data_IF_942903716978
#
_entry.id   IF_942903716978
#
_cell.length_a   1.000
_cell.length_b   1.000
_cell.length_c   1.000
_cell.angle_alpha   90.00
_cell.angle_beta   90.00
_cell.angle_gamma   90.00
#
_symmetry.space_group_name_H-M   'P 1'
#
loop_
_entity.id
_entity.type
_entity.pdbx_description
1 polymer ?
#
# COMPACT_ATOMS: atom_id res chain seq x y z
N UNK A 1 4.70 -2.76 36.86
CA UNK A 1 5.74 -4.36 36.74
C UNK A 1 5.54 -4.86 35.32
N UNK A 2 5.10 -4.00 34.43
CA UNK A 2 4.88 -4.29 33.19
C UNK A 2 5.91 -4.22 31.89
N UNK A 3 6.66 -3.21 32.02
CA UNK A 3 7.03 -2.56 31.40
C UNK A 3 8.51 -3.28 30.06
N UNK A 4 8.35 -4.55 31.11
CA UNK A 4 10.15 -4.82 30.93
C UNK A 4 9.21 -6.40 29.51
N UNK A 5 8.36 -7.05 29.39
CA UNK A 5 8.05 -8.18 28.98
C UNK A 5 7.57 -7.75 27.28
N UNK A 6 6.87 -6.49 27.18
CA UNK A 6 6.57 -6.12 25.45
C UNK A 6 7.11 -5.82 24.39
N UNK A 7 8.67 -4.83 24.65
CA UNK A 7 9.37 -4.67 23.83
C UNK A 7 10.45 -5.22 23.02
N UNK A 8 11.13 -6.38 23.54
CA UNK A 8 11.65 -7.66 22.94
C UNK A 8 11.14 -8.44 22.41
N UNK A 9 9.77 -8.69 23.20
CA UNK A 9 9.18 -10.23 22.37
C UNK A 9 8.11 -9.68 20.92
N UNK A 10 8.00 -7.97 20.88
CA UNK A 10 7.27 -8.07 19.85
C UNK A 10 8.27 -7.83 18.58
N UNK A 11 9.39 -7.29 18.88
CA UNK A 11 10.63 -7.49 17.81
C UNK A 11 10.88 -9.25 17.25
N UNK A 12 10.93 -9.87 18.06
CA UNK A 12 11.05 -11.41 17.57
C UNK A 12 10.01 -12.20 16.98
N UNK A 13 8.54 -11.85 17.34
CA UNK A 13 7.48 -12.19 16.79
C UNK A 13 7.43 -11.24 15.42
N UNK A 14 7.82 -10.24 15.11
CA UNK A 14 8.05 -9.79 14.29
C UNK A 14 8.58 -10.07 13.16
N UNK A 15 10.33 -10.35 13.51
CA UNK A 15 11.34 -11.14 12.78
C UNK A 15 10.55 -12.53 12.22
N UNK A 16 10.00 -13.22 13.05
CA UNK A 16 9.31 -14.79 12.86
C UNK A 16 8.17 -14.63 11.58
N UNK A 17 7.68 -13.57 11.25
CA UNK A 17 6.71 -13.26 10.83
C UNK A 17 6.84 -12.67 9.51
N UNK A 18 8.42 -12.24 9.72
CA UNK A 18 9.06 -11.53 8.69
C UNK A 18 9.71 -12.30 7.56
N UNK A 19 10.36 -13.79 8.43
CA UNK A 19 11.00 -14.67 7.68
C UNK A 19 9.92 -15.79 7.23
N UNK A 20 8.35 -15.71 7.71
CA UNK A 20 7.58 -16.65 7.03
C UNK A 20 6.41 -15.93 5.80
N UNK A 21 6.30 -15.18 6.08
CA UNK A 21 5.62 -13.67 5.13
C UNK A 21 6.59 -13.31 3.60
N UNK A 22 7.96 -13.14 4.12
CA UNK A 22 8.92 -12.19 3.39
C UNK A 22 8.68 -10.93 3.83
N UNK A 23 9.85 -10.26 3.49
CA UNK A 23 9.60 -8.77 3.69
C UNK A 23 8.90 -8.13 2.72
N UNK A 24 8.65 -8.94 1.51
CA UNK A 24 7.91 -8.09 0.22
C UNK A 24 6.38 -8.32 0.64
N UNK A 25 5.63 -9.22 0.93
CA UNK A 25 4.57 -9.14 1.37
C UNK A 25 3.78 -8.55 2.60
N UNK A 26 4.76 -7.97 3.93
CA UNK A 26 4.13 -7.33 4.76
C UNK A 26 3.41 -5.92 3.83
N UNK A 27 4.71 -4.80 3.46
CA UNK A 27 4.20 -3.89 2.74
C UNK A 27 3.18 -3.49 1.46
N UNK A 28 3.02 -4.84 1.33
CA UNK A 28 2.39 -4.70 0.21
C UNK A 28 0.58 -4.82 0.94
N UNK A 29 0.39 -6.36 1.60
CA UNK A 29 -0.47 -6.29 2.28
C UNK A 29 -0.88 -4.69 3.18
N UNK A 30 0.21 -4.29 3.79
CA UNK A 30 -0.14 -2.93 4.65
C UNK A 30 -0.43 -1.49 3.74
N UNK A 31 0.41 -1.67 2.75
CA UNK A 31 -0.42 -0.79 1.18
C UNK A 31 -1.86 -0.81 1.40
N UNK A 32 -2.34 -1.82 0.90
CA UNK A 32 -3.65 -2.38 0.49
C UNK A 32 -4.80 -1.77 1.98
N UNK A 33 -4.15 -1.57 2.93
CA UNK A 33 -5.48 -1.58 4.25
C UNK A 33 -5.02 -0.63 4.66
N UNK A 34 -4.07 -0.09 4.39
CA UNK A 34 -3.68 1.39 4.89
C UNK A 34 -4.21 2.66 3.93
N UNK A 35 -4.38 2.00 2.80
CA UNK A 35 -5.51 3.00 1.92
C UNK A 35 -7.24 2.54 1.98
N UNK A 36 -7.50 1.87 2.37
CA UNK A 36 -8.75 1.66 2.88
C UNK A 36 -8.73 2.18 4.42
N UNK A 37 -8.02 2.47 5.30
CA UNK A 37 -8.25 2.95 6.50
C UNK A 37 -7.88 4.36 6.43
N UNK A 38 -6.83 5.00 5.50
CA UNK A 38 -7.42 6.47 4.97
C UNK A 38 -8.19 6.94 4.64
N UNK A 39 -8.73 6.83 3.55
CA UNK A 39 -10.41 6.95 3.55
C UNK A 39 -11.34 7.25 4.53
N UNK A 40 -11.40 6.15 4.94
CA UNK A 40 -12.67 6.12 6.34
C UNK A 40 -11.63 7.18 7.12
N UNK A 41 -10.84 7.25 7.41
CA UNK A 41 -9.90 8.46 8.45
C UNK A 41 -10.64 9.34 7.91
N UNK A 42 -10.82 10.17 6.55
CA UNK A 42 -10.68 11.02 6.12
C UNK A 42 -12.41 11.30 6.13
N UNK A 43 -13.45 10.42 5.81
CA UNK A 43 -14.56 10.79 5.60
C UNK A 43 -14.96 11.40 7.17
N UNK A 44 -14.33 10.55 8.17
CA UNK A 44 -14.80 10.41 9.66
C UNK A 44 -14.20 11.73 9.75
N UNK A 45 -12.98 12.40 9.45
CA UNK A 45 -12.66 13.64 10.16
C UNK A 45 -13.40 14.98 8.89
N UNK A 46 -13.82 14.67 7.80
CA UNK A 46 -14.41 15.50 6.81
C UNK A 46 -15.52 16.32 7.83
N UNK A 47 -16.65 15.12 8.85
CA UNK A 47 -17.58 15.51 9.26
C UNK A 47 -17.20 16.28 10.70
N UNK A 48 -15.85 16.32 10.76
CA UNK A 48 -15.91 17.12 12.24
C UNK A 48 -14.64 18.21 11.54
N UNK A 49 -15.73 19.64 11.64
CA UNK A 49 -15.10 20.70 10.65
C UNK A 49 -13.95 21.82 11.70
N UNK A 50 -12.90 20.30 12.49
CA UNK A 50 -11.79 21.44 13.11
C UNK A 50 -10.69 20.86 12.99
N UNK A 51 -10.67 20.09 12.12
CA UNK A 51 -9.28 19.13 11.57
C UNK A 51 -8.80 18.96 10.21
N UNK A 52 -8.43 20.00 10.26
CA UNK A 52 -7.46 20.40 8.49
C UNK A 52 -6.25 20.35 8.75
N UNK A 53 -5.16 19.41 8.50
CA UNK A 53 -3.89 19.37 8.16
C UNK A 53 -3.31 18.05 8.61
N UNK A 54 -2.84 16.95 7.83
CA UNK A 54 -1.88 15.95 7.22
C UNK A 54 -1.79 15.13 6.18
N UNK A 55 -0.69 16.03 5.24
CA UNK A 55 -0.42 14.84 3.96
C UNK A 55 0.55 13.61 4.86
N UNK A 56 0.43 12.80 4.01
CA UNK A 56 0.92 12.41 2.69
C UNK A 56 2.54 12.56 2.53
N UNK A 57 2.98 11.34 3.64
CA UNK A 57 4.53 10.95 3.63
C UNK A 57 4.28 9.73 4.29
N UNK A 58 4.41 8.53 3.53
CA UNK A 58 5.84 7.37 2.97
C UNK A 58 5.76 6.50 2.09
N UNK A 59 6.49 6.42 1.77
CA UNK A 59 6.71 5.74 0.50
C UNK A 59 5.50 5.31 -0.93
N UNK A 60 6.39 5.94 -2.37
CA UNK A 60 5.74 5.30 -3.04
C UNK A 60 6.08 4.48 -4.20
N UNK A 61 5.36 3.55 -4.55
CA UNK A 61 5.96 2.40 -5.67
C UNK A 61 4.58 2.88 -6.46
N UNK A 62 4.96 3.58 -7.35
CA UNK A 62 4.29 3.42 -9.31
C UNK A 62 4.62 2.16 -9.26
N UNK A 63 4.14 1.10 -9.04
CA UNK A 63 4.90 -0.09 -10.25
C UNK A 63 4.04 0.11 -11.36
N UNK A 64 4.76 0.48 -12.02
CA UNK A 64 4.75 0.83 -13.77
C UNK A 64 4.14 -0.53 -14.03
N UNK A 65 2.41 -0.06 -14.70
CA UNK A 65 1.71 -0.90 -15.69
C UNK A 65 0.89 -0.60 -16.56
N UNK A 66 1.41 0.65 -16.68
CA UNK A 66 0.29 1.59 -17.52
C UNK A 66 0.95 1.33 -19.09
N UNK A 67 2.56 1.10 -19.16
CA UNK A 67 2.83 1.08 -20.17
C UNK A 67 3.03 0.37 -21.40
N UNK A 68 2.62 -1.17 -21.09
CA UNK A 68 2.32 -1.81 -21.60
C UNK A 68 1.43 -2.48 -22.57
N UNK A 69 0.02 -1.65 -22.27
CA UNK A 69 -1.12 -2.14 -22.83
C UNK A 69 -1.24 -0.85 -24.34
N UNK A 70 -0.44 -0.20 -24.25
CA UNK A 70 -1.09 1.03 -25.74
C UNK A 70 -0.04 0.21 -26.81
N UNK A 71 0.94 -0.39 -26.79
CA UNK A 71 1.91 -1.36 -27.96
C UNK A 71 1.99 -2.21 -28.24
N UNK A 72 0.56 -2.97 -27.62
CA UNK A 72 -0.08 -4.07 -28.29
C UNK A 72 -0.96 -3.76 -28.85
N UNK A 73 -1.90 -2.80 -28.67
CA UNK A 73 -3.44 -2.46 -29.60
C UNK A 73 -2.48 -1.90 -30.53
N UNK A 74 -1.53 -1.02 -31.09
CA UNK A 74 -1.13 -0.81 -32.43
C UNK A 74 -0.58 -2.06 -33.75
N UNK A 75 -0.47 -2.62 -33.05
CA UNK A 75 -0.35 -3.75 -33.93
C UNK A 75 -1.58 -4.41 -34.43
N UNK A 76 -2.76 -4.30 -34.03
CA UNK A 76 -3.47 -5.42 -34.81
C UNK A 76 -4.60 -4.71 -35.91
N UNK A 77 -4.82 -3.87 -36.41
CA UNK A 77 -5.31 -2.65 -36.96
C UNK A 77 -4.32 -3.11 -38.49
N UNK A 78 -3.28 -3.50 -38.66
CA UNK A 78 -2.67 -3.62 -39.63
C UNK A 78 -3.02 -4.48 -40.71
N UNK A 79 -3.77 -5.42 -40.62
CA UNK A 79 -4.12 -6.96 -40.81
C UNK A 79 -5.53 -6.95 -41.67
N UNK A 80 -6.09 -5.96 -41.79
CA UNK A 80 -7.25 -5.85 -43.31
C UNK A 80 -7.15 -5.05 -43.58
N UNK A 81 -6.68 -5.35 -45.16
CA UNK A 81 -6.58 -4.54 -46.32
C UNK A 81 -6.77 -5.73 -47.48
N UNK A 82 -7.72 -5.69 -48.84
CA UNK A 82 -8.70 -5.27 -48.64
C UNK A 82 -9.25 -6.66 -49.43
#
# INVERSE_FOLDING_TARGET
MFANLTGWHLVIILVIVLLLFGATRLPALTRSIGQSVRIFKKEVRDDDPSATTENGTAAGVRTDDGARTTAASARRDSDTTP
#
